data_IF_172919831617
#
_entry.id   IF_172919831617
#
_cell.length_a   1.000
_cell.length_b   1.000
_cell.length_c   1.000
_cell.angle_alpha   90.00
_cell.angle_beta   90.00
_cell.angle_gamma   90.00
#
_symmetry.space_group_name_H-M   'P 1'
#
loop_
_entity.id
_entity.type
_entity.pdbx_description
1 polymer ?
#
# COMPACT_ATOMS: atom_id res chain seq x y z
N UNK A 1 3.72 -33.58 -18.45
CA UNK A 1 2.99 -33.05 -16.76
C UNK A 1 4.23 -33.12 -15.74
N UNK A 2 3.99 -32.28 -14.86
CA UNK A 2 5.17 -32.51 -13.87
C UNK A 2 4.88 -33.81 -13.03
N UNK A 3 5.75 -34.36 -12.19
CA UNK A 3 5.45 -35.59 -11.38
C UNK A 3 4.39 -34.62 -10.11
N UNK A 4 4.20 -35.88 -9.55
CA UNK A 4 2.99 -35.34 -8.74
C UNK A 4 3.98 -35.94 -7.59
N UNK A 5 3.93 -34.96 -6.59
CA UNK A 5 4.47 -35.15 -4.59
C UNK A 5 4.32 -36.62 -4.13
N UNK A 6 5.45 -36.88 -4.16
CA UNK A 6 5.29 -38.80 -3.48
C UNK A 6 5.63 -38.35 -2.05
N UNK A 7 4.97 -38.14 -0.91
CA UNK A 7 4.85 -38.09 0.44
C UNK A 7 6.12 -39.09 1.36
N UNK A 8 5.91 -40.20 0.71
CA UNK A 8 6.75 -41.60 1.23
C UNK A 8 8.36 -41.69 0.21
N UNK A 9 8.39 -40.60 -0.18
CA UNK A 9 9.83 -40.22 -0.92
C UNK A 9 10.54 -39.04 -0.17
N UNK A 10 9.65 -37.99 0.04
CA UNK A 10 10.14 -36.83 0.56
C UNK A 10 10.13 -36.86 1.97
N UNK A 11 9.06 -36.80 2.34
CA UNK A 11 8.61 -36.85 4.18
C UNK A 11 9.31 -37.95 5.06
N UNK A 12 10.32 -36.76 6.31
CA UNK A 12 10.35 -38.02 7.34
C UNK A 12 12.66 -38.98 7.00
N UNK A 13 12.62 -38.65 5.51
CA UNK A 13 13.91 -39.17 5.04
C UNK A 13 15.09 -38.65 4.90
N UNK A 14 15.05 -37.52 6.31
CA UNK A 14 16.49 -36.66 6.53
C UNK A 14 16.94 -35.83 5.11
N UNK A 15 15.58 -35.53 4.12
CA UNK A 15 16.07 -34.68 3.21
C UNK A 15 15.77 -33.40 3.24
N UNK A 16 17.02 -32.20 2.76
CA UNK A 16 16.84 -30.78 3.28
C UNK A 16 15.81 -30.41 1.94
N UNK A 17 15.28 -29.85 2.56
CA UNK A 17 14.08 -28.40 1.27
C UNK A 17 14.66 -27.64 0.34
N UNK A 18 14.91 -28.54 -0.83
CA UNK A 18 15.24 -27.98 -1.90
C UNK A 18 15.26 -26.17 -2.12
N UNK A 19 16.40 -25.37 -2.17
CA UNK A 19 16.78 -24.32 -3.44
C UNK A 19 17.24 -24.00 -4.22
N UNK A 20 16.86 -23.74 -5.70
CA UNK A 20 15.33 -23.70 -5.81
C UNK A 20 14.14 -24.70 -5.59
N UNK A 21 12.69 -24.08 -5.11
CA UNK A 21 11.87 -25.25 -4.95
C UNK A 21 11.71 -25.66 -6.24
N UNK A 22 11.18 -26.93 -6.56
CA UNK A 22 10.84 -27.71 -7.37
C UNK A 22 9.29 -27.11 -7.60
N UNK A 23 8.45 -27.30 -8.37
CA UNK A 23 7.03 -26.77 -8.67
C UNK A 23 6.14 -27.68 -8.07
N UNK A 24 6.24 -28.68 -7.88
CA UNK A 24 5.66 -29.96 -7.25
C UNK A 24 5.45 -30.14 -5.71
N UNK A 25 7.05 -29.47 -5.27
CA UNK A 25 7.17 -29.54 -4.10
C UNK A 25 6.09 -28.41 -3.38
N UNK A 26 6.41 -26.99 -3.97
CA UNK A 26 5.72 -25.70 -4.12
C UNK A 26 4.08 -26.53 -4.09
N UNK A 27 3.77 -26.86 -5.20
CA UNK A 27 1.79 -27.01 -5.13
C UNK A 27 1.70 -27.85 -3.56
N UNK A 28 2.46 -29.12 -3.55
CA UNK A 28 2.23 -29.98 -2.13
C UNK A 28 2.40 -28.88 -0.61
N UNK A 29 3.37 -28.21 -0.63
CA UNK A 29 3.13 -27.49 0.67
C UNK A 29 2.30 -26.45 0.32
N UNK A 30 1.92 -25.89 -0.34
CA UNK A 30 0.94 -25.07 -0.94
C UNK A 30 -0.20 -25.19 -0.48
N UNK A 31 -0.95 -26.88 -0.68
CA UNK A 31 -2.12 -27.22 -0.17
C UNK A 31 -2.01 -27.61 1.55
N UNK A 32 -1.04 -27.88 1.74
CA UNK A 32 -1.25 -28.01 3.34
C UNK A 32 -0.99 -26.85 4.12
N UNK A 33 -0.53 -25.49 3.17
CA UNK A 33 -0.77 -24.34 4.21
C UNK A 33 -2.08 -23.36 3.39
N UNK A 34 -2.68 -24.43 2.89
CA UNK A 34 -4.15 -23.92 2.08
C UNK A 34 -5.44 -23.95 3.39
N UNK A 35 -6.03 -22.36 3.61
CA UNK A 35 -6.77 -21.79 4.52
C UNK A 35 -8.02 -22.59 4.45
N UNK A 36 -8.52 -23.16 5.17
CA UNK A 36 -9.50 -23.75 5.45
C UNK A 36 -11.00 -22.72 5.43
N UNK A 37 -11.96 -23.41 4.27
CA UNK A 37 -12.95 -21.78 3.87
C UNK A 37 -13.80 -21.39 5.39
N UNK A 38 -13.65 -22.35 6.38
CA UNK A 38 -14.72 -21.94 7.43
C UNK A 38 -13.81 -20.71 8.21
N UNK A 39 -11.86 -20.38 8.13
CA UNK A 39 -11.18 -19.92 8.78
C UNK A 39 -11.25 -18.56 7.59
N UNK A 40 -11.56 -18.52 6.19
CA UNK A 40 -11.31 -17.68 5.44
C UNK A 40 -12.06 -16.91 5.51
N UNK A 41 -13.65 -17.14 5.92
CA UNK A 41 -14.92 -16.27 6.13
C UNK A 41 -14.37 -15.15 6.97
N UNK A 42 -13.25 -15.00 7.85
CA UNK A 42 -12.61 -13.79 8.92
C UNK A 42 -11.92 -13.11 8.09
N UNK A 43 -11.20 -13.44 6.70
CA UNK A 43 -10.35 -13.17 6.31
C UNK A 43 -11.29 -11.62 5.52
N UNK A 44 -11.64 -10.20 5.76
CA UNK A 44 -12.81 -9.40 4.95
C UNK A 44 -11.91 -9.25 3.35
N UNK A 45 -12.79 -9.97 2.67
CA UNK A 45 -12.83 -9.64 1.12
C UNK A 45 -12.20 -8.40 0.22
N UNK A 46 -11.08 -8.56 -0.17
CA UNK A 46 -10.05 -7.15 -0.65
C UNK A 46 -10.91 -6.36 -1.64
N UNK A 47 -12.19 -6.81 -2.52
CA UNK A 47 -13.15 -5.69 -2.46
C UNK A 47 -14.03 -5.03 -1.84
N UNK A 48 -14.06 -5.53 -0.52
CA UNK A 48 -14.67 -4.56 0.63
C UNK A 48 -13.75 -3.09 1.03
N UNK A 49 -15.70 -2.46 0.98
CA UNK A 49 -15.09 -0.72 1.31
C UNK A 49 -14.04 -0.73 2.14
N UNK A 50 -13.38 0.35 2.30
CA UNK A 50 -12.09 0.65 3.38
C UNK A 50 -13.29 0.60 4.59
N UNK A 51 -13.95 1.85 4.92
CA UNK A 51 -14.42 2.14 5.51
C UNK A 51 -15.15 0.88 6.13
N UNK A 52 -15.77 0.00 5.87
CA UNK A 52 -16.33 -0.99 6.56
C UNK A 52 -15.18 -1.72 7.70
N UNK A 53 -13.90 -1.75 7.29
CA UNK A 53 -13.21 -2.40 7.83
C UNK A 53 -12.89 -2.49 9.47
N UNK A 54 -12.75 -0.91 9.84
CA UNK A 54 -12.81 -0.50 11.69
C UNK A 54 -13.88 -1.23 12.08
N UNK A 55 -14.96 -1.83 12.09
CA UNK A 55 -16.36 -2.31 12.15
C UNK A 55 -16.12 -3.92 12.21
N UNK A 56 -15.01 -4.51 11.49
CA UNK A 56 -15.16 -6.23 11.22
C UNK A 56 -14.25 -6.27 12.74
N UNK A 57 -14.77 -7.74 13.01
CA UNK A 57 -14.36 -8.17 14.36
C UNK A 57 -13.23 -9.48 13.57
N UNK A 58 -12.21 -8.84 13.70
CA UNK A 58 -10.45 -9.06 13.41
C UNK A 58 -9.96 -9.46 14.91
N UNK A 59 -8.67 -10.64 14.78
CA UNK A 59 -8.52 -11.05 16.02
C UNK A 59 -7.18 -10.13 16.43
N UNK A 60 -7.29 -9.92 17.42
CA UNK A 60 -6.13 -8.64 18.02
C UNK A 60 -4.58 -9.35 17.52
N UNK A 61 -3.92 -7.85 17.24
CA UNK A 61 -2.32 -7.92 17.19
C UNK A 61 -1.62 -8.50 18.45
N UNK A 62 -0.83 -9.34 18.34
CA UNK A 62 0.14 -9.38 19.41
C UNK A 62 1.15 -8.83 18.96
N UNK A 63 1.71 -8.16 20.40
CA UNK A 63 3.05 -7.09 20.43
C UNK A 63 4.54 -7.89 20.77
N UNK A 64 4.46 -9.32 20.89
CA UNK A 64 5.93 -9.59 20.86
C UNK A 64 6.77 -9.61 19.76
N UNK A 65 7.94 -9.20 19.63
CA UNK A 65 8.54 -8.96 18.70
C UNK A 65 9.75 -10.49 18.63
N UNK A 66 10.01 -10.97 19.48
CA UNK A 66 10.66 -12.08 19.63
C UNK A 66 10.36 -13.14 20.28
N UNK A 67 10.39 -14.58 19.82
CA UNK A 67 9.11 -15.44 20.25
C UNK A 67 9.77 -17.15 19.79
N UNK A 68 10.30 -17.93 20.34
CA UNK A 68 10.39 -19.34 20.42
C UNK A 68 8.96 -20.06 19.73
N UNK A 69 9.16 -20.76 18.78
CA UNK A 69 8.09 -21.20 18.36
C UNK A 69 8.44 -23.40 18.27
N UNK A 70 7.70 -23.74 17.81
CA UNK A 70 8.32 -25.08 18.30
C UNK A 70 7.31 -26.06 17.09
N UNK A 71 7.64 -26.39 16.02
CA UNK A 71 7.55 -27.39 14.72
C UNK A 71 6.94 -29.13 15.51
N UNK A 72 5.93 -29.76 15.86
CA UNK A 72 5.76 -31.01 16.02
C UNK A 72 4.69 -31.86 15.52
N UNK A 73 5.39 -33.10 14.96
CA UNK A 73 5.09 -34.33 14.29
C UNK A 73 2.87 -34.57 14.39
N UNK A 74 2.92 -34.16 15.95
CA UNK A 74 1.71 -34.34 17.06
C UNK A 74 0.82 -33.63 15.73
N UNK A 75 -0.63 -33.77 15.84
CA UNK A 75 -1.77 -33.00 15.57
C UNK A 75 -2.05 -32.39 16.22
N UNK A 76 -2.32 -31.57 15.53
CA UNK A 76 -3.42 -29.91 15.71
C UNK A 76 -4.17 -29.93 16.44
N UNK A 77 -4.47 -29.33 17.90
CA UNK A 77 -5.44 -29.37 18.94
C UNK A 77 -6.36 -27.83 18.88
N UNK A 78 -6.16 -27.24 17.53
CA UNK A 78 -6.78 -25.93 17.41
C UNK A 78 -8.40 -26.06 17.47
N UNK A 79 -9.30 -25.72 18.22
CA UNK A 79 -11.23 -25.37 17.26
C UNK A 79 -11.07 -24.58 16.49
N UNK A 80 -11.57 -24.36 15.03
CA UNK A 80 -12.05 -23.48 14.26
C UNK A 80 -13.00 -22.10 14.74
N UNK A 81 -13.42 -22.61 15.58
CA UNK A 81 -13.92 -21.86 16.36
C UNK A 81 -13.08 -20.48 17.70
N UNK A 82 -12.57 -21.04 17.32
CA UNK A 82 -11.24 -20.66 18.54
C UNK A 82 -10.50 -19.64 17.90
N UNK A 83 -10.85 -19.76 16.59
CA UNK A 83 -9.97 -18.68 15.18
C UNK A 83 -10.09 -17.14 16.06
N UNK A 84 -11.48 -16.22 15.62
CA UNK A 84 -11.08 -14.70 16.59
C UNK A 84 -10.24 -14.72 17.62
N UNK A 85 -10.61 -15.84 18.75
CA UNK A 85 -9.35 -15.07 19.76
C UNK A 85 -7.87 -15.56 19.46
N UNK A 86 -7.49 -16.13 18.55
CA UNK A 86 -5.81 -15.79 18.35
C UNK A 86 -5.51 -15.10 18.13
N UNK A 87 -4.82 -14.94 18.73
CA UNK A 87 -3.83 -13.14 18.26
C UNK A 87 -2.94 -12.89 16.62
N UNK A 88 -3.23 -12.14 16.54
CA UNK A 88 -1.82 -12.31 15.11
C UNK A 88 -0.36 -11.61 15.66
N UNK A 89 0.19 -12.85 14.93
CA UNK A 89 2.14 -12.45 15.51
C UNK A 89 2.48 -11.52 14.40
N UNK A 90 3.61 -10.44 15.29
CA UNK A 90 4.48 -9.42 14.59
C UNK A 90 4.69 -10.02 13.12
N UNK A 91 5.18 -9.35 12.27
CA UNK A 91 5.59 -9.89 11.02
C UNK A 91 6.71 -10.80 10.49
N UNK A 92 7.88 -10.08 11.62
CA UNK A 92 9.02 -10.99 11.66
C UNK A 92 8.60 -12.25 12.29
N UNK A 93 7.69 -12.72 12.94
CA UNK A 93 7.61 -14.14 13.18
C UNK A 93 6.80 -14.51 12.38
N UNK A 94 5.85 -14.15 11.59
CA UNK A 94 5.08 -14.64 10.68
C UNK A 94 6.32 -15.21 9.27
N UNK A 95 7.11 -14.46 8.95
CA UNK A 95 8.27 -14.23 8.32
C UNK A 95 9.37 -15.30 8.39
N UNK A 96 9.47 -15.85 9.89
CA UNK A 96 10.51 -16.53 10.46
C UNK A 96 9.85 -17.93 10.29
N UNK A 97 8.38 -18.43 10.34
CA UNK A 97 7.65 -19.33 10.43
C UNK A 97 7.75 -19.86 9.33
N UNK A 98 7.29 -18.66 7.64
CA UNK A 98 6.89 -18.78 6.28
C UNK A 98 8.65 -19.38 6.15
N UNK A 99 9.41 -18.73 6.41
CA UNK A 99 10.84 -19.37 6.10
C UNK A 99 11.49 -20.89 6.91
N UNK A 100 10.84 -21.40 7.88
CA UNK A 100 11.11 -22.72 8.22
C UNK A 100 10.00 -23.69 8.09
N UNK A 101 8.80 -23.68 7.47
CA UNK A 101 7.98 -24.30 7.42
C UNK A 101 8.28 -25.23 6.47
N UNK A 102 8.74 -25.17 5.45
CA UNK A 102 9.13 -25.77 4.36
C UNK A 102 10.39 -27.23 4.88
N UNK A 103 11.47 -26.86 5.47
CA UNK A 103 11.98 -27.91 5.90
C UNK A 103 11.37 -28.75 7.20
N UNK A 104 10.72 -28.08 8.41
CA UNK A 104 9.50 -28.91 9.24
C UNK A 104 8.66 -29.47 8.81
N UNK A 105 8.30 -29.20 7.20
CA UNK A 105 7.17 -30.48 6.71
C UNK A 105 8.05 -31.42 6.27
N UNK A 106 8.76 -30.91 5.79
CA UNK A 106 10.62 -32.36 5.04
C UNK A 106 10.47 -33.28 6.50
N UNK A 107 10.72 -32.33 7.39
CA UNK A 107 10.95 -33.28 8.89
C UNK A 107 10.01 -34.10 9.53
N UNK A 108 8.64 -34.31 8.69
CA UNK A 108 7.38 -34.87 9.11
C UNK A 108 6.40 -33.98 9.81
N UNK A 109 6.56 -32.78 10.14
CA UNK A 109 5.98 -31.80 11.18
C UNK A 109 4.80 -31.49 10.54
N UNK A 110 3.75 -31.73 11.31
CA UNK A 110 2.52 -31.25 10.83
C UNK A 110 1.92 -30.24 11.43
N UNK A 111 1.99 -29.72 12.63
CA UNK A 111 1.61 -28.64 13.76
C UNK A 111 2.63 -27.94 14.01
N UNK A 112 2.47 -26.88 14.87
CA UNK A 112 3.42 -25.77 15.78
C UNK A 112 2.50 -25.61 16.63
N UNK A 113 4.29 -25.36 18.07
CA UNK A 113 3.26 -24.59 19.24
C UNK A 113 3.84 -22.97 19.14
N UNK A 114 3.11 -22.15 19.34
CA UNK A 114 3.46 -20.68 19.71
C UNK A 114 2.58 -20.32 21.08
N UNK A 115 3.77 -20.92 22.10
CA UNK A 115 3.36 -20.55 23.54
C UNK A 115 2.69 -18.88 23.97
N UNK A 116 3.12 -17.98 23.26
CA UNK A 116 2.50 -16.62 23.88
C UNK A 116 1.36 -16.16 22.98
N UNK A 117 0.91 -17.06 22.08
CA UNK A 117 -0.36 -16.60 21.52
C UNK A 117 -1.27 -17.77 21.94
N UNK A 118 -0.53 -19.28 21.68
CA UNK A 118 -1.53 -20.06 22.04
C UNK A 118 -0.74 -21.27 22.76
N UNK A 119 -1.27 -21.96 23.86
CA UNK A 119 -0.58 -23.50 24.18
C UNK A 119 -0.66 -24.38 23.48
N UNK A 120 -2.29 -24.06 22.35
CA UNK A 120 -2.33 -25.45 21.63
C UNK A 120 -1.09 -25.68 20.50
N UNK A 121 -1.51 -26.77 20.04
CA UNK A 121 -0.52 -27.30 18.40
C UNK A 121 -1.65 -26.27 17.36
N UNK A 122 -1.28 -25.54 16.79
CA UNK A 122 -1.56 -24.87 15.77
C UNK A 122 -1.25 -25.62 14.51
N UNK A 123 -2.58 -25.96 13.32
CA UNK A 123 -2.23 -26.01 12.14
C UNK A 123 -1.13 -25.65 11.28
N UNK A 124 -0.09 -25.94 10.31
CA UNK A 124 0.74 -25.48 9.39
C UNK A 124 -0.16 -23.93 8.45
N UNK A 125 -1.36 -24.24 8.49
CA UNK A 125 -2.24 -23.09 7.59
C UNK A 125 -2.65 -21.82 8.37
N UNK A 126 -2.56 -21.87 9.96
CA UNK A 126 -2.34 -20.76 10.60
C UNK A 126 -1.32 -19.50 9.84
N UNK A 127 -0.19 -19.97 9.48
CA UNK A 127 0.51 -18.80 9.30
C UNK A 127 0.33 -18.18 7.54
N UNK A 128 -0.55 -19.30 6.78
CA UNK A 128 -1.03 -18.32 5.63
C UNK A 128 -2.44 -17.60 6.17
N UNK A 129 -2.92 -17.71 7.23
CA UNK A 129 -3.88 -17.06 7.68
C UNK A 129 -3.77 -16.02 7.86
N UNK A 130 -2.39 -15.81 9.30
CA UNK A 130 -1.88 -14.85 9.70
C UNK A 130 -1.22 -13.67 8.87
N UNK A 131 -0.51 -14.28 7.54
CA UNK A 131 -0.14 -13.47 6.34
C UNK A 131 -1.09 -12.67 5.83
N UNK A 132 -2.71 -13.28 5.66
CA UNK A 132 -3.52 -12.80 4.86
C UNK A 132 -4.70 -11.55 5.56
N UNK A 133 -4.79 -12.08 6.78
CA UNK A 133 -5.77 -11.29 8.04
C UNK A 133 -4.50 -10.17 8.07
N UNK A 134 -3.05 -9.84 8.59
CA UNK A 134 -2.48 -9.06 9.15
C UNK A 134 -2.81 -7.49 8.28
N UNK A 135 -2.83 -7.28 7.12
CA UNK A 135 -2.66 -6.10 6.47
C UNK A 135 -3.94 -5.87 6.70
N UNK A 136 -5.34 -6.28 6.39
CA UNK A 136 -6.77 -5.79 6.90
C UNK A 136 -6.39 -5.33 8.19
N UNK A 137 -5.78 -6.01 9.32
CA UNK A 137 -5.76 -5.08 10.67
C UNK A 137 -5.20 -4.15 10.48
N UNK A 138 -3.46 -3.66 10.16
CA UNK A 138 -3.12 -2.54 10.04
C UNK A 138 -3.98 -1.56 9.58
N UNK A 139 -4.99 -2.16 8.45
CA UNK A 139 -5.65 -1.40 7.81
C UNK A 139 -6.83 -0.42 8.56
N UNK A 140 -7.43 -1.54 8.96
CA UNK A 140 -8.41 -1.15 10.14
C UNK A 140 -8.10 -0.37 11.19
N UNK A 141 -7.28 -0.40 11.74
CA UNK A 141 -6.48 0.28 13.15
C UNK A 141 -6.19 1.59 12.36
N UNK A 142 -5.33 1.95 11.21
CA UNK A 142 -5.04 2.73 10.33
C UNK A 142 -6.35 3.75 10.42
N UNK A 143 -7.65 3.14 10.09
CA UNK A 143 -8.79 4.08 9.72
C UNK A 143 -9.42 4.42 10.56
N UNK A 144 -9.34 3.20 12.03
CA UNK A 144 -9.86 3.45 13.34
C UNK A 144 -9.31 5.41 14.10
N UNK A 145 -7.73 5.29 13.91
CA UNK A 145 -7.30 6.31 14.06
C UNK A 145 -7.71 7.64 13.38
N UNK A 146 -7.61 7.66 12.38
CA UNK A 146 -7.78 8.30 10.51
C UNK A 146 -9.08 8.88 11.06
N UNK A 147 -10.24 7.99 11.10
CA UNK A 147 -12.11 8.61 11.41
C UNK A 147 -11.45 9.63 12.97
N UNK A 148 -10.90 9.10 13.72
CA UNK A 148 -10.58 9.56 15.32
C UNK A 148 -10.40 11.28 15.22
N UNK A 149 -9.23 11.06 13.97
CA UNK A 149 -8.86 12.62 13.95
C UNK A 149 -9.26 13.34 13.17
N UNK A 150 -10.21 13.16 11.86
CA UNK A 150 -11.30 13.54 11.17
C UNK A 150 -12.43 14.06 12.14
N UNK A 151 -12.97 13.09 13.46
CA UNK A 151 -13.77 13.67 14.33
C UNK A 151 -13.51 14.71 14.54
N UNK A 152 -11.94 15.05 15.02
CA UNK A 152 -11.71 16.44 15.79
C UNK A 152 -11.52 17.54 15.17
N UNK A 153 -11.41 17.76 13.60
CA UNK A 153 -11.71 18.56 13.05
C UNK A 153 -12.38 18.44 12.00
N UNK A 154 -13.68 17.96 12.13
CA UNK A 154 -14.76 18.21 11.84
C UNK A 154 -15.43 17.60 10.55
N UNK A 155 -14.67 16.65 9.85
CA UNK A 155 -14.38 16.13 8.57
C UNK A 155 -14.39 14.68 8.68
N UNK A 156 -15.09 14.43 9.56
CA UNK A 156 -15.46 13.03 9.40
C UNK A 156 -16.34 12.25 8.07
N UNK A 157 -17.72 12.90 8.77
CA UNK A 157 -18.62 12.34 7.18
C UNK A 157 -18.09 12.28 5.90
N UNK A 158 -17.48 13.46 5.32
CA UNK A 158 -17.64 13.11 4.37
C UNK A 158 -16.50 12.57 4.06
N UNK A 159 -15.04 12.48 5.01
CA UNK A 159 -14.26 11.05 4.67
C UNK A 159 -14.35 9.77 4.85
N UNK A 160 -15.75 9.37 5.49
CA UNK A 160 -16.02 8.15 5.54
C UNK A 160 -16.91 8.04 4.45
N UNK A 161 -17.35 8.90 3.88
CA UNK A 161 -18.00 8.37 2.73
C UNK A 161 -17.48 8.18 1.83
N UNK A 162 -16.46 8.55 1.34
CA UNK A 162 -15.26 8.57 -0.19
C UNK A 162 -14.69 7.35 0.47
N UNK A 163 -14.28 7.12 1.87
CA UNK A 163 -13.91 5.95 1.98
C UNK A 163 -14.51 4.30 1.64
N UNK A 164 -16.07 4.58 1.57
CA UNK A 164 -16.94 3.78 1.39
C UNK A 164 -17.05 3.62 -0.46
N UNK A 165 -16.22 4.40 -1.24
CA UNK A 165 -16.49 3.79 -2.51
C UNK A 165 -15.35 3.15 -3.04
N UNK A 166 -14.04 3.02 -2.75
CA UNK A 166 -12.38 2.31 -3.07
C UNK A 166 -12.74 1.24 -1.89
N UNK A 167 -11.84 -0.04 -2.24
CA UNK A 167 -11.87 -1.22 -1.61
C UNK A 167 -10.72 -0.55 -1.05
N UNK A 168 -10.67 -1.51 0.06
CA UNK A 168 -9.66 -1.65 1.08
C UNK A 168 -7.99 -2.56 0.44
N UNK A 169 -8.31 -4.13 -0.22
CA UNK A 169 -7.50 -4.64 -1.04
C UNK A 169 -6.99 -4.18 -2.11
N UNK A 170 -7.53 -3.13 -2.91
CA UNK A 170 -6.84 -3.13 -4.31
C UNK A 170 -5.93 -1.75 -4.37
N UNK A 171 -5.37 -1.58 -5.09
CA UNK A 171 -4.12 -0.60 -4.93
C UNK A 171 -4.96 0.79 -5.21
N UNK A 172 -5.14 1.72 -5.15
CA UNK A 172 -5.30 2.76 -5.71
C UNK A 172 -4.41 3.25 -6.63
N UNK A 173 -5.11 3.68 -7.82
CA UNK A 173 -4.74 4.25 -9.12
C UNK A 173 -4.86 5.45 -9.71
N UNK A 174 -4.14 6.79 -9.65
CA UNK A 174 -4.37 8.10 -9.63
C UNK A 174 -4.02 8.99 -11.49
N UNK A 175 -3.73 8.21 -12.05
CA UNK A 175 -3.39 8.57 -13.56
C UNK A 175 -3.33 7.74 -14.63
N UNK A 176 -2.56 8.39 -15.72
CA UNK A 176 -2.12 8.05 -16.87
C UNK A 176 -0.47 7.31 -17.01
N UNK A 177 -0.17 6.80 -15.69
CA UNK A 177 1.04 6.22 -15.07
C UNK A 177 1.06 5.21 -14.44
N UNK A 178 2.52 4.96 -14.65
CA UNK A 178 2.81 3.43 -13.84
C UNK A 178 3.12 3.61 -12.45
N UNK A 179 2.09 3.35 -11.72
CA UNK A 179 1.58 3.73 -10.00
C UNK A 179 0.46 3.30 -9.22
N UNK A 180 0.23 2.84 -8.18
CA UNK A 180 -0.42 2.67 -7.33
C UNK A 180 -0.13 3.26 -5.98
N UNK A 181 -1.24 2.81 -4.83
CA UNK A 181 -0.75 3.13 -3.46
C UNK A 181 -1.67 2.01 -3.09
N UNK A 182 -0.79 1.51 -1.87
CA UNK A 182 -1.89 1.10 -1.07
C UNK A 182 -3.22 2.06 -0.34
N UNK A 183 -4.22 1.88 0.06
CA UNK A 183 -5.59 2.36 0.49
C UNK A 183 -5.00 2.42 2.15
N UNK A 184 -4.33 1.47 2.88
CA UNK A 184 -4.31 1.74 3.97
C UNK A 184 -2.91 2.34 3.94
N UNK A 185 -1.75 2.51 3.64
CA UNK A 185 -0.78 3.76 3.52
C UNK A 185 -1.14 4.58 3.52
N UNK A 186 -2.59 5.21 1.82
CA UNK A 186 -2.84 6.47 2.11
C UNK A 186 -3.53 7.47 3.35
N UNK A 187 -4.61 6.06 3.81
CA UNK A 187 -5.40 7.08 5.07
C UNK A 187 -4.01 7.27 6.11
N UNK A 188 -3.18 6.21 6.77
CA UNK A 188 -2.37 6.34 7.40
C UNK A 188 -1.37 7.21 7.19
N UNK A 189 -0.96 8.07 6.18
CA UNK A 189 -0.12 9.24 6.28
C UNK A 189 -0.62 10.20 5.79
N UNK A 190 -2.23 9.99 5.05
CA UNK A 190 -2.67 11.97 4.67
C UNK A 190 -3.76 11.67 6.00
N UNK A 191 -4.50 10.77 6.79
CA UNK A 191 -5.11 10.79 7.73
C UNK A 191 -4.78 11.25 9.31
N UNK A 192 -3.59 12.21 9.22
CA UNK A 192 -3.14 11.88 10.82
C UNK A 192 -1.46 12.40 10.92
N UNK A 193 -0.91 12.50 11.55
CA UNK A 193 0.38 13.10 11.81
C UNK A 193 1.61 12.54 11.17
N UNK A 194 1.57 11.02 10.45
CA UNK A 194 2.42 10.51 9.72
C UNK A 194 3.27 11.54 8.81
N UNK A 195 4.80 10.58 8.62
CA UNK A 195 5.27 11.25 7.34
C UNK A 195 4.90 10.37 6.06
N UNK A 196 4.65 11.17 4.85
CA UNK A 196 4.36 10.84 3.21
C UNK A 196 5.10 10.11 2.67
N UNK A 197 5.13 8.88 2.22
CA UNK A 197 5.75 8.07 1.37
C UNK A 197 5.61 8.61 0.05
N UNK A 198 6.79 7.81 -0.89
CA UNK A 198 7.73 8.54 -2.04
C UNK A 198 6.12 7.80 -3.00
N UNK A 199 5.30 6.69 -2.97
CA UNK A 199 4.13 6.35 -3.44
C UNK A 199 2.93 7.34 -3.59
N UNK A 200 2.87 7.86 -2.03
CA UNK A 200 1.67 8.43 -2.58
C UNK A 200 2.23 10.38 -2.64
N UNK A 201 3.67 11.08 -2.33
CA UNK A 201 4.13 11.94 -3.37
C UNK A 201 3.93 11.98 -5.03
N UNK A 202 4.39 10.37 -4.83
CA UNK A 202 3.82 10.31 -6.77
C UNK A 202 2.56 10.83 -7.06
N UNK A 203 1.58 9.83 -6.40
CA UNK A 203 0.08 10.57 -6.85
C UNK A 203 -0.13 11.77 -6.50
N UNK A 204 0.33 12.90 -5.50
CA UNK A 204 -0.17 13.74 -5.76
C UNK A 204 0.42 14.57 -6.71
N UNK A 205 2.01 14.74 -6.86
CA UNK A 205 2.91 15.38 -8.11
C UNK A 205 2.08 14.78 -9.68
N UNK A 206 1.51 13.27 -9.73
CA UNK A 206 0.76 12.96 -11.18
C UNK A 206 -0.34 13.74 -11.13
N UNK A 207 -1.05 13.95 -10.46
CA UNK A 207 -2.20 14.70 -10.47
C UNK A 207 -2.18 16.22 -10.67
N UNK A 208 -1.10 17.16 -10.33
CA UNK A 208 -0.56 18.10 -10.51
C UNK A 208 -0.32 18.06 -12.47
N UNK A 209 0.63 16.98 -12.31
CA UNK A 209 0.88 16.99 -14.00
C UNK A 209 -0.76 16.97 -15.02
N UNK A 210 -1.66 16.45 -14.46
CA UNK A 210 -2.66 15.91 -15.45
C UNK A 210 -3.46 17.68 -15.52
N UNK A 211 -3.39 18.30 -14.03
CA UNK A 211 -4.06 19.89 -13.96
C UNK A 211 -3.20 20.75 -15.10
N UNK A 212 -1.97 20.55 -14.82
CA UNK A 212 -1.17 21.11 -15.80
C UNK A 212 -1.42 21.16 -17.27
N UNK A 213 -1.49 19.93 -17.83
CA UNK A 213 -2.00 19.91 -19.00
C UNK A 213 -3.38 19.93 -19.53
N UNK A 214 -4.03 19.96 -18.15
CA UNK A 214 -5.47 20.16 -18.61
C UNK A 214 -6.02 21.62 -18.65
N UNK A 215 -5.30 22.42 -18.05
CA UNK A 215 -5.69 23.94 -17.70
C UNK A 215 -4.89 24.30 -19.18
N UNK A 216 -3.46 24.12 -19.02
CA UNK A 216 -3.39 24.71 -20.23
C UNK A 216 -2.46 23.81 -21.42
N UNK A 217 -3.20 22.77 -22.68
CA UNK A 217 -2.07 21.96 -23.56
C UNK A 217 -1.21 22.64 -24.36
N UNK A 218 -0.90 24.13 -23.75
CA UNK A 218 0.14 24.82 -24.58
C UNK A 218 1.54 24.41 -23.37
N UNK A 219 1.27 24.59 -22.35
CA UNK A 219 2.14 24.29 -21.13
C UNK A 219 3.10 23.69 -21.12
N UNK A 220 4.45 23.85 -21.67
CA UNK A 220 5.46 22.48 -21.54
C UNK A 220 6.08 22.59 -20.25
N UNK A 221 5.56 22.63 -19.15
CA UNK A 221 5.70 21.82 -17.83
C UNK A 221 5.84 20.71 -17.31
N UNK A 222 7.01 20.03 -16.96
CA UNK A 222 7.10 18.81 -16.77
C UNK A 222 6.86 18.36 -15.16
N UNK A 223 6.29 17.94 -14.45
CA UNK A 223 6.22 17.32 -13.15
C UNK A 223 6.32 15.87 -12.49
N UNK A 224 7.69 15.93 -12.44
CA UNK A 224 8.31 14.21 -12.07
C UNK A 224 8.01 13.36 -11.20
N UNK A 225 7.80 12.06 -10.82
CA UNK A 225 7.20 11.66 -9.86
C UNK A 225 8.98 11.55 -9.01
N UNK A 226 9.00 11.45 -7.60
CA UNK A 226 10.18 11.16 -6.24
C UNK A 226 11.50 10.60 -7.11
N UNK A 227 10.83 9.31 -7.56
CA UNK A 227 11.85 8.61 -8.47
C UNK A 227 12.88 8.91 -9.63
N UNK A 228 12.47 10.34 -9.96
CA UNK A 228 13.28 11.10 -10.45
C UNK A 228 14.52 11.78 -10.28
N UNK A 229 14.56 11.94 -8.72
CA UNK A 229 15.95 11.94 -7.72
C UNK A 229 16.55 11.01 -7.42
N UNK A 230 16.26 9.84 -6.98
CA UNK A 230 16.29 8.62 -6.54
C UNK A 230 17.57 8.73 -8.07
N UNK A 231 17.28 8.54 -9.21
CA UNK A 231 17.90 8.02 -10.57
C UNK A 231 18.78 9.32 -10.67
N UNK A 232 18.47 10.54 -10.29
CA UNK A 232 20.06 11.15 -10.45
C UNK A 232 21.05 11.04 -9.60
N UNK A 233 20.37 10.80 -8.19
CA UNK A 233 21.14 10.12 -6.85
C UNK A 233 22.19 9.00 -6.94
N UNK A 234 21.76 8.40 -8.14
CA UNK A 234 22.56 7.07 -8.33
C UNK A 234 24.00 7.41 -8.67
N UNK A 235 24.38 6.23 -8.60
CA UNK A 235 26.45 6.48 -8.64
C UNK A 235 27.05 7.46 -9.79
N UNK A 236 27.66 7.72 -9.82
CA UNK A 236 28.20 8.48 -11.10
C UNK A 236 28.36 7.53 -12.89
N UNK A 237 28.87 6.19 -12.01
CA UNK A 237 28.48 5.12 -12.54
C UNK A 237 27.39 5.20 -13.72
N UNK A 238 26.32 5.30 -13.13
CA UNK A 238 24.62 5.79 -14.05
C UNK A 238 25.27 7.02 -15.24
N UNK A 239 25.81 7.74 -14.51
CA UNK A 239 25.63 9.30 -16.21
C UNK A 239 26.67 8.36 -16.82
N UNK A 240 27.99 6.94 -16.55
CA UNK A 240 28.91 7.22 -17.93
C UNK A 240 27.90 6.16 -18.49
N UNK A 241 26.89 5.56 -18.66
CA UNK A 241 26.22 4.82 -19.44
C UNK A 241 24.87 5.11 -19.97
N UNK A 242 24.71 6.58 -19.16
CA UNK A 242 23.31 7.54 -19.28
C UNK A 242 23.54 7.37 -20.72
N UNK A 243 21.88 6.57 -21.83
CA UNK A 243 21.91 6.95 -22.91
C UNK A 243 20.50 6.69 -23.58
N UNK A 244 20.10 7.14 -24.49
CA UNK A 244 18.35 7.06 -25.07
C UNK A 244 18.01 5.35 -24.75
N UNK A 245 18.97 4.53 -25.68
CA UNK A 245 18.95 2.94 -25.08
C UNK A 245 18.24 2.46 -23.63
N UNK A 246 18.96 2.90 -22.59
CA UNK A 246 19.36 2.40 -21.03
C UNK A 246 18.14 3.16 -20.50
N UNK A 247 17.86 4.58 -20.79
CA UNK A 247 17.23 5.42 -19.83
C UNK A 247 16.70 6.43 -20.40
N UNK A 248 15.83 5.80 -21.84
CA UNK A 248 14.17 6.50 -22.80
C UNK A 248 13.87 7.58 -22.05
N UNK A 249 13.06 7.15 -21.36
CA UNK A 249 12.57 8.47 -20.64
C UNK A 249 13.20 9.71 -19.71
N UNK A 250 13.84 8.88 -19.33
CA UNK A 250 14.77 10.50 -18.82
C UNK A 250 15.77 11.23 -19.97
N UNK A 251 15.93 10.33 -20.92
CA UNK A 251 16.36 10.68 -22.44
C UNK A 251 15.54 11.99 -23.35
N UNK A 252 14.74 11.42 -23.13
CA UNK A 252 13.34 12.32 -23.64
C UNK A 252 12.74 13.31 -22.84
N UNK A 253 12.81 13.27 -21.81
CA UNK A 253 12.92 14.57 -20.90
C UNK A 253 13.81 15.39 -20.91
N UNK A 254 15.04 14.92 -21.00
CA UNK A 254 16.15 15.99 -21.03
C UNK A 254 16.38 16.46 -22.61
N UNK A 255 15.88 15.65 -23.48
CA UNK A 255 16.11 16.28 -24.83
C UNK A 255 14.82 17.24 -25.28
N UNK A 256 13.77 17.32 -24.11
CA UNK A 256 12.68 18.15 -24.51
C UNK A 256 13.56 19.38 -23.84
N UNK A 257 14.00 19.43 -22.11
CA UNK A 257 14.49 20.79 -21.81
C UNK A 257 15.59 21.04 -23.05
N UNK A 258 16.35 20.44 -23.55
CA UNK A 258 17.68 21.28 -24.41
C UNK A 258 16.39 21.81 -25.83
N UNK A 259 15.52 21.64 -25.61
CA UNK A 259 15.05 22.55 -27.11
C UNK A 259 14.59 23.74 -26.33
N UNK A 260 14.82 24.05 -25.17
CA UNK A 260 14.28 25.38 -24.47
C UNK A 260 15.52 25.90 -23.79
N UNK A 261 15.57 27.18 -23.87
CA UNK A 261 16.84 27.82 -22.94
C UNK A 261 16.70 27.75 -21.53
N UNK A 262 16.84 26.29 -20.95
CA UNK A 262 16.72 26.72 -19.85
C UNK A 262 17.62 27.12 -19.26
N UNK A 263 17.27 28.35 -17.84
CA UNK A 263 18.42 29.67 -17.87
C UNK A 263 18.46 29.41 -15.82
N UNK A 264 17.35 28.52 -15.58
CA UNK A 264 17.09 28.78 -13.97
C UNK A 264 16.99 27.30 -13.60
N UNK A 265 17.67 27.34 -12.32
CA UNK A 265 17.43 25.85 -11.23
C UNK A 265 17.29 26.59 -9.80
N UNK A 266 15.81 26.20 -9.67
CA UNK A 266 15.10 26.62 -8.52
C UNK A 266 15.24 25.27 -7.36
N UNK A 267 15.90 25.50 -6.27
CA UNK A 267 15.62 24.35 -5.12
C UNK A 267 14.74 25.13 -3.90
N UNK A 268 14.17 24.24 -2.93
CA UNK A 268 13.12 24.69 -2.43
C UNK A 268 13.03 23.60 -1.15
N UNK A 269 13.51 24.11 -0.16
CA UNK A 269 13.06 23.54 1.46
C UNK A 269 12.37 23.72 2.31
N UNK A 270 11.40 22.92 2.85
CA UNK A 270 10.52 23.56 4.01
C UNK A 270 11.00 23.45 5.80
N UNK A 271 12.37 23.31 5.68
CA UNK A 271 13.10 23.35 6.57
C UNK A 271 13.95 24.67 6.70
N UNK A 272 14.14 25.59 5.44
CA UNK A 272 14.41 26.49 5.18
C UNK A 272 16.09 26.51 5.16
N UNK A 273 16.37 25.42 4.67
CA UNK A 273 18.22 25.07 4.97
C UNK A 273 18.74 25.35 3.38
N UNK A 274 19.58 25.74 3.41
CA UNK A 274 20.72 26.35 1.99
C UNK A 274 20.69 24.79 1.25
N UNK A 275 20.25 25.33 -0.01
CA UNK A 275 20.53 24.44 -0.58
C UNK A 275 21.87 23.55 -0.76
N UNK A 276 21.88 22.22 -0.78
CA UNK A 276 22.87 21.43 -1.10
C UNK A 276 23.78 21.09 -2.60
N UNK A 277 24.74 22.00 -2.41
CA UNK A 277 25.89 22.20 -3.75
C UNK A 277 25.96 20.54 -4.29
N UNK A 278 25.71 19.29 -3.48
CA UNK A 278 25.73 18.23 -4.20
C UNK A 278 24.50 18.29 -5.28
N UNK A 279 23.27 18.83 -4.99
CA UNK A 279 22.11 18.50 -5.29
C UNK A 279 22.15 19.05 -7.04
N UNK A 280 22.61 20.57 -6.97
CA UNK A 280 22.55 20.97 -7.95
C UNK A 280 23.58 20.74 -8.89
N UNK A 281 24.49 20.04 -8.48
CA UNK A 281 25.85 19.12 -8.72
C UNK A 281 25.08 18.46 -10.12
N UNK A 282 24.66 17.47 -9.53
CA UNK A 282 23.84 16.24 -10.05
C UNK A 282 22.85 16.38 -11.21
N UNK A 283 22.10 17.82 -11.14
CA UNK A 283 21.27 18.14 -12.08
C UNK A 283 22.10 18.96 -13.26
N UNK A 284 22.78 19.46 -12.74
CA UNK A 284 23.75 20.47 -13.93
C UNK A 284 24.62 19.30 -14.86
N UNK A 285 25.17 18.16 -14.08
CA UNK A 285 25.60 17.06 -14.85
C UNK A 285 24.65 16.73 -15.66
N UNK A 286 23.34 15.91 -14.85
CA UNK A 286 22.22 15.24 -15.81
C UNK A 286 22.49 16.53 -17.10
N UNK A 287 22.11 17.78 -17.09
CA UNK A 287 21.54 18.52 -18.18
C UNK A 287 22.59 18.77 -18.82
N UNK A 288 23.65 18.58 -18.88
CA UNK A 288 25.05 18.89 -19.59
C UNK A 288 25.09 17.43 -20.39
N UNK A 289 24.29 16.67 -20.38
CA UNK A 289 24.43 15.48 -21.14
C UNK A 289 23.70 15.65 -21.98
N UNK A 290 22.59 16.48 -22.41
CA UNK A 290 21.84 17.27 -23.20
C UNK A 290 22.28 18.88 -23.54
N UNK A 291 23.65 19.02 -23.37
CA UNK A 291 23.87 20.08 -24.22
C UNK A 291 23.68 21.09 -23.47
N UNK A 292 23.10 21.36 -22.19
CA UNK A 292 22.53 22.43 -20.93
C UNK A 292 23.67 23.10 -20.25
N UNK A 293 23.67 24.17 -20.52
CA UNK A 293 24.98 24.42 -19.01
C UNK A 293 24.68 26.31 -18.69
N UNK A 294 25.21 26.59 -17.80
CA UNK A 294 25.45 28.11 -17.29
C UNK A 294 23.97 28.40 -16.78
N UNK A 295 23.67 27.27 -15.98
CA UNK A 295 22.32 27.84 -15.10
C UNK A 295 22.24 29.00 -13.63
N UNK A 296 21.68 29.48 -13.81
CA UNK A 296 21.50 30.47 -12.56
C UNK A 296 20.48 29.73 -11.32
N UNK A 297 21.27 29.71 -10.27
CA UNK A 297 20.65 28.96 -9.27
C UNK A 297 20.07 30.10 -8.28
N UNK A 298 18.93 29.57 -8.32
CA UNK A 298 17.76 30.63 -7.39
C UNK A 298 16.79 29.62 -5.87
N UNK A 299 16.40 30.63 -4.85
CA UNK A 299 15.48 29.80 -3.82
C UNK A 299 14.28 29.97 -4.91
N UNK A 300 13.74 28.54 -4.81
CA UNK A 300 12.43 28.50 -5.21
C UNK A 300 11.44 29.11 -3.58
N UNK A 301 10.30 29.49 -4.19
CA UNK A 301 9.34 30.30 -3.55
C UNK A 301 8.76 29.36 -2.64
N UNK A 302 8.71 28.80 -1.71
CA UNK A 302 7.95 27.46 -0.65
C UNK A 302 7.53 28.32 0.31
N UNK A 303 6.49 27.46 1.11
CA UNK A 303 6.52 27.95 2.50
C UNK A 303 7.47 26.90 4.03
N UNK A 304 7.48 28.07 5.20
CA UNK A 304 8.62 27.26 6.09
C UNK A 304 7.28 26.56 6.51
N UNK A 305 8.03 25.05 7.13
CA UNK A 305 6.86 24.39 7.86
C UNK A 305 7.57 24.19 9.27
N UNK A 306 6.68 24.10 10.13
CA UNK A 306 6.96 24.58 11.79
C UNK A 306 6.68 23.08 12.57
N UNK A 307 6.83 22.10 11.83
CA UNK A 307 6.44 20.33 12.59
C UNK A 307 7.25 19.63 11.61
N UNK A 308 7.39 18.06 12.03
CA UNK A 308 8.24 17.52 11.70
C UNK A 308 7.66 16.15 10.00
N UNK A 309 6.67 16.76 9.70
CA UNK A 309 5.81 15.49 9.13
C UNK A 309 5.20 16.63 7.98
N UNK A 310 4.93 17.79 7.78
CA UNK A 310 4.39 18.53 6.86
C UNK A 310 5.51 18.69 5.42
N UNK A 311 6.90 18.18 5.32
CA UNK A 311 7.71 18.26 4.52
C UNK A 311 7.06 18.13 2.86
N UNK A 312 6.59 17.29 2.80
CA UNK A 312 5.74 16.46 1.68
C UNK A 312 4.53 17.01 1.48
N UNK A 313 4.38 17.81 1.49
CA UNK A 313 2.96 19.02 1.69
C UNK A 313 3.85 19.85 1.17
N UNK A 314 4.48 20.72 1.45
CA UNK A 314 4.79 21.99 1.39
C UNK A 314 5.82 22.00 0.20
N UNK A 315 6.80 20.58 -0.25
CA UNK A 315 7.35 20.43 -1.15
C UNK A 315 6.50 20.66 -2.42
N UNK A 316 4.83 19.35 -2.69
CA UNK A 316 4.19 19.36 -3.45
C UNK A 316 3.05 20.46 -3.87
N UNK A 317 3.22 21.31 -2.58
CA UNK A 317 2.49 22.96 -2.96
C UNK A 317 3.13 23.76 -3.51
N UNK A 318 4.75 23.53 -2.85
CA UNK A 318 5.64 24.68 -3.68
C UNK A 318 5.81 24.44 -5.13
N UNK A 319 5.53 23.06 -5.41
CA UNK A 319 5.30 22.74 -7.29
C UNK A 319 4.30 23.15 -8.00
N UNK A 320 3.31 23.08 -7.46
CA UNK A 320 1.85 23.12 -8.00
C UNK A 320 1.62 24.89 -7.47
N UNK A 321 2.34 25.38 -6.83
CA UNK A 321 2.44 27.26 -6.98
C UNK A 321 3.42 27.48 -8.05
N UNK A 322 4.07 26.98 -8.42
CA UNK A 322 5.18 27.32 -9.42
C UNK A 322 4.34 26.91 -11.01
N UNK A 323 3.64 25.75 -11.14
CA UNK A 323 3.15 25.22 -12.36
C UNK A 323 1.77 25.49 -12.50
N UNK A 324 1.21 25.77 -11.36
CA UNK A 324 -0.50 26.28 -11.74
C UNK A 324 -0.90 27.53 -10.67
N UNK A 325 0.11 28.31 -10.32
CA UNK A 325 0.00 29.46 -9.30
C UNK A 325 -1.21 29.34 -8.12
N UNK A 326 -1.03 28.09 -7.62
CA UNK A 326 -1.64 28.02 -6.37
C UNK A 326 -0.89 28.87 -4.76
N UNK A 327 -1.66 29.28 -4.05
CA UNK A 327 -1.17 30.21 -2.96
C UNK A 327 -0.86 29.02 -1.99
N UNK A 328 0.47 29.61 -1.62
CA UNK A 328 1.48 28.57 -1.08
C UNK A 328 1.04 28.29 0.66
N UNK A 329 1.19 26.77 0.66
CA UNK A 329 0.94 26.18 1.90
C UNK A 329 1.28 27.49 3.38
N UNK A 330 0.13 27.25 4.30
CA UNK A 330 0.29 27.63 5.78
C UNK A 330 0.26 26.68 6.86
N UNK A 331 0.58 27.02 8.14
CA UNK A 331 0.57 26.11 8.69
C UNK A 331 -0.67 26.15 9.34
N UNK A 332 -1.24 27.16 9.58
CA UNK A 332 -3.20 26.89 9.91
C UNK A 332 -3.63 26.12 8.92
N UNK A 333 -3.62 25.34 7.79
CA UNK A 333 -4.12 24.73 6.97
C UNK A 333 -3.88 23.32 6.58
N UNK A 334 -2.83 22.80 7.73
CA UNK A 334 -1.65 21.85 7.13
C UNK A 334 -2.73 20.52 7.28
N UNK A 335 -3.93 20.60 8.57
CA UNK A 335 -4.67 19.89 8.48
C UNK A 335 -5.72 19.18 7.31
N UNK A 336 -6.45 20.11 7.23
CA UNK A 336 -7.35 20.54 6.15
C UNK A 336 -6.49 20.37 4.47
N UNK A 337 -4.96 20.73 4.20
CA UNK A 337 -4.60 20.23 2.95
C UNK A 337 -4.83 18.50 2.52
N UNK A 338 -3.83 18.05 3.60
CA UNK A 338 -3.27 16.66 4.11
C UNK A 338 -5.48 15.86 3.59
N UNK A 339 -6.13 16.68 4.06
CA UNK A 339 -7.71 15.81 3.74
C UNK A 339 -7.76 15.93 2.33
N UNK A 340 -7.51 17.37 1.83
CA UNK A 340 -8.21 17.61 0.07
C UNK A 340 -7.26 16.91 -0.97
N UNK A 341 -5.85 16.57 0.10
CA UNK A 341 -4.93 15.47 -1.39
C UNK A 341 -6.13 14.08 -0.66
N UNK A 342 -6.07 13.64 -0.02
CA UNK A 342 -6.90 12.16 0.49
C UNK A 342 -8.05 12.23 -0.78
N UNK A 343 -9.02 13.35 -0.93
CA UNK A 343 -10.17 13.54 -1.69
C UNK A 343 -9.87 13.49 -2.85
N UNK A 344 -8.81 14.27 -3.69
CA UNK A 344 -8.39 14.04 -4.61
C UNK A 344 -7.79 13.38 -5.38
N UNK A 345 -7.29 12.26 -4.54
CA UNK A 345 -6.31 11.07 -4.96
C UNK A 345 -7.74 10.16 -4.82
N UNK A 346 -8.55 9.77 -3.62
CA UNK A 346 -9.53 9.03 -4.37
C UNK A 346 -10.45 9.35 -5.42
N UNK A 347 -11.40 10.60 -5.54
CA UNK A 347 -11.84 11.15 -6.72
C UNK A 347 -11.52 10.96 -7.68
N UNK A 348 -9.82 11.09 -8.14
CA UNK A 348 -9.25 11.07 -9.41
C UNK A 348 -9.34 8.89 -9.67
N UNK A 349 -9.35 8.47 -8.41
CA UNK A 349 -9.02 6.77 -8.61
C UNK A 349 -10.70 6.37 -8.98
N UNK A 350 -11.83 6.70 -8.79
CA UNK A 350 -12.94 6.41 -8.46
C UNK A 350 -13.39 6.72 -10.25
N UNK A 351 -12.59 7.70 -10.05
CA UNK A 351 -13.28 9.00 -12.26
C UNK A 351 -12.58 7.68 -12.64
N UNK A 352 -11.28 6.96 -12.84
CA UNK A 352 -10.58 6.66 -13.67
C UNK A 352 -11.33 4.95 -13.83
N UNK A 353 -12.23 4.54 -13.02
CA UNK A 353 -12.53 3.11 -12.55
C UNK A 353 -13.68 3.31 -13.62
N UNK A 354 -14.80 4.45 -13.42
CA UNK A 354 -15.67 4.72 -13.89
C UNK A 354 -15.66 4.88 -15.46
N UNK A 355 -14.42 5.51 -15.89
CA UNK A 355 -13.95 5.42 -17.71
C UNK A 355 -13.88 3.86 -17.96
N UNK A 356 -12.85 3.17 -16.93
CA UNK A 356 -12.61 1.59 -17.64
C UNK A 356 -13.88 0.67 -17.75
N UNK A 357 -14.65 0.98 -17.02
CA UNK A 357 -16.21 0.31 -16.95
C UNK A 357 -16.70 -0.01 -18.73
N UNK A 358 -16.81 -1.03 -19.18
CA UNK A 358 -17.21 -0.87 -20.78
C UNK A 358 -18.22 -0.28 -20.42
N UNK A 359 -19.05 0.23 -21.46
CA UNK A 359 -19.90 0.85 -21.97
C UNK A 359 -20.60 -0.57 -22.23
N UNK A 360 -21.75 -0.77 -21.81
CA UNK A 360 -22.52 -2.14 -22.00
C UNK A 360 -22.89 -1.98 -23.68
N UNK A 361 -21.72 -2.50 -23.95
CA UNK A 361 -21.93 -3.22 -25.26
C UNK A 361 -23.58 -3.29 -26.03
N UNK A 362 -23.77 -2.17 -27.14
CA UNK A 362 -24.81 -2.38 -27.74
C UNK A 362 -25.34 -3.74 -28.65
N UNK A 363 -24.35 -4.97 -27.83
CA UNK A 363 -24.58 -6.43 -28.44
C UNK A 363 -25.75 -6.98 -27.94
N UNK A 364 -25.82 -6.83 -26.56
CA UNK A 364 -27.25 -6.62 -25.76
C UNK A 364 -28.77 -6.34 -26.00
N UNK A 365 -28.91 -5.35 -27.41
CA UNK A 365 -29.89 -4.88 -27.74
C UNK A 365 -30.27 -5.87 -29.12
N UNK A 366 -29.81 -6.80 -29.79
CA UNK A 366 -30.02 -7.42 -30.89
C UNK A 366 -30.44 -9.14 -31.13
N UNK A 367 -31.04 -9.43 -29.49
CA UNK A 367 -31.63 -10.93 -29.28
C UNK A 367 -32.57 -10.55 -28.32
N UNK A 368 -34.06 -9.61 -28.95
CA UNK A 368 -35.29 -10.24 -28.48
C UNK A 368 -35.35 -11.91 -29.10
N UNK A 369 -35.24 -12.42 -27.92
CA UNK A 369 -36.08 -13.59 -27.66
C UNK A 369 -36.42 -14.10 -26.59
N UNK A 370 -37.69 -13.84 -26.31
CA UNK A 370 -38.70 -14.68 -25.19
C UNK A 370 -38.40 -15.57 -24.39
N UNK A 371 -39.15 -15.43 -23.10
CA UNK A 371 -39.28 -16.61 -22.27
C UNK A 371 -38.16 -16.61 -20.94
N UNK A 372 -37.88 -16.51 -19.30
CA UNK A 372 -38.57 -17.11 -18.57
C UNK A 372 -38.02 -16.22 -17.55
N UNK A 373 -39.42 -16.16 -17.12
CA UNK A 373 -38.87 -15.37 -15.17
C UNK A 373 -38.70 -16.37 -14.37
N UNK A 374 -37.23 -16.39 -13.69
CA UNK A 374 -36.80 -16.20 -12.59
C UNK A 374 -36.35 -15.91 -11.55
N UNK A 375 -37.19 -15.78 -10.22
CA UNK A 375 -37.24 -14.55 -9.13
C UNK A 375 -35.01 -14.98 -8.74
N UNK A 376 -34.85 -13.97 -8.88
CA UNK A 376 -33.07 -14.15 -8.16
C UNK A 376 -33.26 -13.90 -6.48
N UNK A 377 -32.78 -14.78 -5.77
CA UNK A 377 -32.93 -14.50 -4.07
C UNK A 377 -32.03 -13.20 -3.90
N UNK A 378 -32.75 -12.37 -3.06
CA UNK A 378 -32.21 -11.15 -1.67
C UNK A 378 -31.16 -12.13 -1.14
N UNK A 379 -29.86 -11.37 -1.50
CA UNK A 379 -28.71 -12.07 -0.46
C UNK A 379 -28.49 -10.86 0.89
N UNK A 380 -29.13 -11.65 1.59
CA UNK A 380 -28.97 -11.02 3.16
C UNK A 380 -27.54 -11.06 3.08
N UNK A 381 -27.39 -9.93 3.76
CA UNK A 381 -25.90 -9.68 5.05
C UNK A 381 -26.75 -10.45 6.30
N UNK A 382 -25.24 -11.57 6.64
CA UNK A 382 -25.51 -11.55 8.01
C UNK A 382 -25.12 -10.47 9.02
N UNK A 383 -26.46 -10.69 9.61
CA UNK A 383 -26.18 -10.27 11.08
C UNK A 383 -25.32 -9.81 12.05
N UNK A 384 -24.71 -9.32 13.02
CA UNK A 384 -23.41 -10.02 13.73
C UNK A 384 -23.80 -10.73 15.09
N UNK A 385 -23.30 -11.88 14.69
CA UNK A 385 -23.52 -12.80 16.00
C UNK A 385 -23.20 -12.09 16.71
N UNK A 386 -23.95 -12.31 18.44
CA UNK A 386 -24.06 -11.54 19.72
C UNK A 386 -22.56 -12.19 19.93
N UNK A 387 -21.49 -11.99 20.37
CA UNK A 387 -20.44 -12.40 20.82
C UNK A 387 -20.82 -12.73 22.32
N UNK A 388 -20.46 -13.75 22.76
CA UNK A 388 -20.35 -14.11 24.21
C UNK A 388 -20.00 -13.51 25.16
N UNK A 389 -20.59 -12.26 25.81
CA UNK A 389 -20.07 -11.59 26.91
C UNK A 389 -18.96 -12.74 28.05
N UNK A 390 -17.73 -13.03 28.21
CA UNK A 390 -16.64 -13.62 29.12
C UNK A 390 -16.69 -12.94 29.88
N UNK A 391 -17.01 -12.37 31.08
CA UNK A 391 -17.10 -11.82 32.34
C UNK A 391 -15.82 -11.42 33.05
N UNK A 392 -15.99 -9.97 33.07
CA UNK A 392 -14.79 -9.15 33.29
C UNK A 392 -13.99 -9.48 34.12
N UNK A 393 -12.75 -9.53 34.68
CA UNK A 393 -12.56 -9.78 35.96
C UNK A 393 -11.75 -7.98 36.37
N UNK A 394 -12.67 -7.96 37.55
CA UNK A 394 -11.52 -6.61 38.70
C UNK A 394 -10.66 -6.50 39.55
N UNK A 395 -9.47 -6.26 38.53
CA UNK A 395 -8.65 -5.72 39.70
C UNK A 395 -7.24 -5.14 38.93
N UNK A 396 -6.62 -3.59 39.36
CA UNK A 396 -5.61 -3.16 39.33
C UNK A 396 -5.97 -1.54 38.97
N UNK A 397 -6.26 -0.69 40.09
CA UNK A 397 -6.53 0.58 40.15
C UNK A 397 -5.17 0.79 40.95
N UNK A 398 -3.96 1.49 40.54
CA UNK A 398 -3.08 2.04 41.21
C UNK A 398 -1.66 2.18 40.18
N UNK A 399 -1.63 3.38 39.23
CA UNK A 399 -0.48 3.91 38.89
C UNK A 399 -0.87 5.55 38.46
#
# INVERSE_FOLDING_TARGET
MAPAFNPSEWLCHGKKFPRPTPRFISDALNSILEIPDAAAVDIPHSSQPLAALPDYLLPKPDTATSVSFTFSAEPTQLNLLELPCLRVPEHSVIMELEHAVGQAWFDGKTSFTLPHICKKRLPLWCINYWFHIRPALRVAESCRVALKWCTSIGLKDDIETLMWSVAWGKPIEWARGDGSVDPGALVERLLGHQWICDSTVGAMLSLIQQEVTASDPSNRSLVLPPGFATLLKSDRGFFNTYSRKRTLKLFLIGSQLSTGALQLLLYGNSLDHPAPSSHFDLVELWLSKHGLKGFTRQAMPHAVQDDAYSCAIVHVNAIAHRVLQTPLWQPARKDTIKVEWFERILRAHISLQLKKKPSPSSEDAATGDTASQAQVPESKIPVPRDCIDIETHPELASF
#
